data_IF_493603168583
#
_entry.id   IF_493603168583
#
_cell.length_a   1.000
_cell.length_b   1.000
_cell.length_c   1.000
_cell.angle_alpha   90.00
_cell.angle_beta   90.00
_cell.angle_gamma   90.00
#
_symmetry.space_group_name_H-M   'P 1'
#
loop_
_entity.id
_entity.type
_entity.pdbx_description
1 polymer ?
#
# COMPACT_ATOMS: atom_id res chain seq x y z
N UNK A 1 17.07 -16.50 -9.67
CA UNK A 1 16.23 -16.45 -11.39
C UNK A 1 15.13 -16.11 -10.62
N UNK A 2 15.13 -15.41 -11.66
CA UNK A 2 13.61 -14.90 -11.27
C UNK A 2 12.68 -15.62 -11.57
N UNK A 3 11.71 -16.16 -10.65
CA UNK A 3 10.78 -17.51 -10.68
C UNK A 3 9.68 -16.65 -11.20
N UNK A 4 9.05 -17.34 -12.74
CA UNK A 4 7.70 -16.81 -13.30
C UNK A 4 6.82 -16.37 -12.71
N UNK A 5 6.14 -16.63 -11.51
CA UNK A 5 5.25 -16.81 -10.98
C UNK A 5 5.65 -15.40 -10.12
N UNK A 6 6.49 -15.13 -9.16
CA UNK A 6 6.81 -13.59 -9.04
C UNK A 6 7.04 -12.73 -10.14
N UNK A 7 7.24 -12.55 -11.41
CA UNK A 7 7.76 -11.81 -12.13
C UNK A 7 5.94 -11.34 -13.09
N UNK A 8 5.14 -12.30 -12.95
CA UNK A 8 3.29 -12.60 -13.07
C UNK A 8 3.19 -11.43 -11.87
N UNK A 9 3.28 -11.70 -11.13
CA UNK A 9 2.90 -10.60 -9.72
C UNK A 9 2.56 -9.69 -9.76
N UNK A 10 4.33 -9.62 -9.97
CA UNK A 10 5.06 -7.84 -9.53
C UNK A 10 4.44 -7.16 -10.83
N UNK A 11 4.31 -7.53 -12.02
CA UNK A 11 3.70 -7.11 -13.36
C UNK A 11 2.32 -6.91 -13.14
N UNK A 12 1.76 -7.66 -12.16
CA UNK A 12 0.17 -7.77 -11.76
C UNK A 12 -0.31 -6.01 -10.98
N UNK A 13 0.92 -5.97 -9.86
CA UNK A 13 1.11 -4.85 -9.00
C UNK A 13 0.96 -3.75 -9.78
N UNK A 14 1.91 -3.33 -10.78
CA UNK A 14 2.12 -2.38 -11.59
C UNK A 14 1.10 -2.28 -12.32
N UNK A 15 0.83 -2.68 -13.08
CA UNK A 15 -1.08 -3.29 -13.67
C UNK A 15 -1.99 -2.19 -13.03
N UNK A 16 -2.23 -3.09 -11.69
CA UNK A 16 -3.53 -2.35 -10.69
C UNK A 16 -3.32 -1.28 -10.19
N UNK A 17 -1.85 -0.81 -10.20
CA UNK A 17 -1.40 1.05 -9.99
C UNK A 17 -2.10 1.70 -10.44
N UNK A 18 -1.41 1.14 -11.83
CA UNK A 18 -1.59 2.33 -13.08
C UNK A 18 -3.27 2.43 -13.53
N UNK A 19 -3.62 1.44 -13.62
CA UNK A 19 -5.40 1.35 -14.14
C UNK A 19 -6.33 0.22 -13.06
N UNK A 20 -6.27 0.47 -11.95
CA UNK A 20 -7.01 -0.50 -11.32
C UNK A 20 -7.43 -1.56 -11.39
N UNK A 21 -8.31 -2.42 -11.28
CA UNK A 21 -8.76 -3.75 -11.22
C UNK A 21 -9.26 -4.15 -12.30
N UNK A 22 -10.42 -3.21 -13.01
CA UNK A 22 -11.44 -3.72 -14.27
C UNK A 22 -10.92 -3.15 -15.36
N UNK A 23 -9.36 -2.07 -15.20
CA UNK A 23 -8.31 -1.86 -16.20
C UNK A 23 -7.45 -3.30 -16.35
N UNK A 24 -7.01 -3.48 -15.60
CA UNK A 24 -6.24 -4.90 -15.92
C UNK A 24 -6.70 -5.83 -16.03
N UNK A 25 -6.41 -6.51 -17.65
CA UNK A 25 -6.81 -7.93 -18.20
C UNK A 25 -5.41 -9.21 -18.23
N UNK A 26 -5.72 -10.48 -18.13
CA UNK A 26 -5.00 -11.31 -18.30
C UNK A 26 -3.88 -11.30 -19.08
N UNK A 27 -4.85 -11.32 -20.49
CA UNK A 27 -3.77 -10.97 -21.34
C UNK A 27 -2.71 -9.90 -21.55
N UNK A 28 -2.98 -8.85 -20.85
CA UNK A 28 -2.35 -7.88 -21.05
C UNK A 28 -0.81 -8.28 -19.82
N UNK A 29 -1.51 -8.70 -18.79
CA UNK A 29 -0.38 -9.39 -17.48
C UNK A 29 0.61 -10.37 -18.30
N UNK A 30 -0.17 -11.28 -19.48
CA UNK A 30 0.63 -12.07 -19.78
C UNK A 30 1.64 -11.43 -21.14
N UNK A 31 0.96 -10.61 -21.38
CA UNK A 31 2.17 -9.55 -22.91
C UNK A 31 3.18 -8.65 -22.02
N UNK A 32 2.56 -8.33 -20.87
CA UNK A 32 3.71 -6.94 -19.97
C UNK A 32 4.86 -7.52 -19.05
N UNK A 33 4.62 -9.04 -18.95
CA UNK A 33 5.37 -9.75 -17.50
C UNK A 33 6.14 -10.35 -18.88
N UNK A 34 5.61 -10.92 -20.06
CA UNK A 34 6.75 -11.55 -20.71
C UNK A 34 6.42 -12.99 -20.90
N UNK A 35 5.78 -13.14 -19.76
CA UNK A 35 5.45 -15.15 -19.14
C UNK A 35 4.89 -15.68 -20.54
N UNK A 36 5.38 -17.21 -20.59
CA UNK A 36 4.55 -17.85 -21.31
C UNK A 36 2.88 -17.65 -20.95
N UNK A 37 2.05 -18.03 -21.54
CA UNK A 37 0.61 -17.74 -21.46
C UNK A 37 -0.18 -19.06 -20.75
N UNK A 38 0.59 -20.22 -20.90
CA UNK A 38 0.23 -21.49 -19.76
C UNK A 38 0.72 -21.37 -18.48
N UNK A 39 2.28 -20.23 -18.42
CA UNK A 39 2.26 -20.27 -17.04
C UNK A 39 1.45 -19.46 -16.25
N UNK A 40 1.09 -18.55 -16.49
CA UNK A 40 0.05 -17.87 -16.00
C UNK A 40 -1.39 -18.84 -15.44
N UNK A 41 -1.57 -19.37 -16.27
CA UNK A 41 -3.15 -20.38 -15.76
C UNK A 41 -2.70 -21.48 -15.06
N UNK A 42 -1.08 -21.81 -15.28
CA UNK A 42 -0.78 -22.88 -14.26
C UNK A 42 -0.14 -22.35 -12.92
N UNK A 43 -0.16 -21.38 -12.41
CA UNK A 43 0.28 -20.55 -11.15
C UNK A 43 -0.87 -19.86 -10.82
N UNK A 44 -2.29 -19.60 -11.70
CA UNK A 44 -3.15 -19.07 -11.49
C UNK A 44 -4.50 -19.46 -11.97
N UNK A 45 -4.80 -20.91 -11.70
CA UNK A 45 -5.78 -21.62 -12.54
C UNK A 45 -7.60 -20.75 -11.79
N UNK A 46 -7.40 -20.07 -11.17
CA UNK A 46 -8.69 -19.43 -10.73
C UNK A 46 -9.26 -17.80 -11.23
N UNK A 47 -7.69 -17.75 -12.18
CA UNK A 47 -8.42 -16.60 -12.99
C UNK A 47 -7.62 -15.03 -12.45
N UNK A 48 -8.44 -14.24 -12.37
CA UNK A 48 -8.29 -12.66 -12.03
C UNK A 48 -8.20 -12.48 -10.88
N UNK A 49 -9.41 -13.06 -10.89
CA UNK A 49 -9.13 -12.70 -8.94
C UNK A 49 -8.58 -13.78 -8.03
N UNK A 50 -7.91 -14.28 -8.65
CA UNK A 50 -6.50 -15.26 -7.76
C UNK A 50 -5.28 -14.26 -7.93
N UNK A 51 -5.15 -13.94 -8.91
CA UNK A 51 -3.71 -13.13 -9.15
C UNK A 51 -3.71 -11.81 -8.90
N UNK A 52 -4.93 -11.52 -8.41
CA UNK A 52 -5.39 -9.70 -8.41
C UNK A 52 -5.02 -10.21 -6.38
N UNK A 53 -5.70 -11.05 -6.02
CA UNK A 53 -5.53 -11.10 -4.02
C UNK A 53 -4.50 -11.36 -4.24
N UNK A 54 -3.85 -12.39 -4.72
CA UNK A 54 -2.13 -12.86 -4.47
C UNK A 54 -1.06 -11.45 -4.54
N UNK A 55 -1.75 -10.32 -5.39
CA UNK A 55 -0.79 -9.29 -6.08
C UNK A 55 -1.04 -8.10 -5.11
N UNK A 56 -2.63 -7.94 -4.55
CA UNK A 56 -2.63 -7.48 -2.86
C UNK A 56 -1.94 -7.49 -2.05
N UNK A 57 -2.05 -8.72 -1.43
CA UNK A 57 -1.20 -9.04 -0.46
C UNK A 57 0.31 -9.07 -0.64
N UNK A 58 0.86 -9.33 -1.76
CA UNK A 58 2.25 -9.39 -2.15
C UNK A 58 2.78 -7.29 -2.01
N UNK A 59 1.70 -6.71 -2.41
CA UNK A 59 1.64 -5.26 -1.93
C UNK A 59 1.83 -4.72 -0.72
N UNK A 60 0.71 -5.27 -0.20
CA UNK A 60 1.04 -5.10 1.74
C UNK A 60 2.19 -5.36 2.34
N UNK A 61 2.40 -6.47 1.95
CA UNK A 61 3.56 -7.15 2.46
C UNK A 61 4.63 -6.35 2.33
N UNK A 62 4.94 -5.85 0.99
CA UNK A 62 6.28 -5.00 0.43
C UNK A 62 6.05 -3.51 1.38
N UNK A 63 5.15 -2.87 1.19
CA UNK A 63 4.52 -1.55 2.11
C UNK A 63 4.99 -1.15 3.44
N UNK A 64 4.42 -2.64 3.96
CA UNK A 64 4.24 -2.89 5.30
C UNK A 64 5.85 -2.88 6.25
N UNK A 65 6.53 -4.16 5.26
CA UNK A 65 8.05 -3.59 5.61
C UNK A 65 8.84 -2.39 4.90
N UNK A 66 8.54 -1.79 4.57
CA UNK A 66 9.00 -0.59 3.82
C UNK A 66 8.89 0.58 5.08
N UNK A 67 7.73 0.67 5.72
CA UNK A 67 6.99 1.13 7.08
C UNK A 67 7.76 1.05 8.08
N UNK A 68 8.25 -0.54 8.61
CA UNK A 68 8.72 -0.84 9.56
C UNK A 68 10.65 -0.52 9.44
N UNK A 69 10.98 -0.63 8.38
CA UNK A 69 12.29 -0.07 7.55
C UNK A 69 12.12 2.05 7.81
N UNK A 70 11.26 2.28 7.49
CA UNK A 70 11.14 3.67 7.44
C UNK A 70 10.90 4.12 8.88
N UNK A 71 10.63 3.52 9.71
CA UNK A 71 9.94 3.59 11.07
C UNK A 71 11.51 3.56 12.17
N UNK A 72 12.23 2.73 11.71
CA UNK A 72 13.04 2.16 12.55
C UNK A 72 14.57 3.02 12.62
N UNK A 73 14.83 3.10 14.20
CA UNK A 73 16.29 4.39 14.53
C UNK A 73 15.74 5.63 14.46
N UNK A 74 14.85 6.03 14.20
CA UNK A 74 14.07 7.79 14.07
C UNK A 74 13.85 8.11 15.97
N UNK A 75 13.54 7.73 16.80
CA UNK A 75 13.68 7.82 18.05
C UNK A 75 11.87 7.88 18.46
N UNK A 76 11.69 8.42 18.92
CA UNK A 76 9.95 8.45 19.15
C UNK A 76 8.97 8.14 18.17
N UNK A 77 8.02 7.78 18.30
CA UNK A 77 6.85 7.43 17.22
C UNK A 77 6.59 8.88 16.28
N UNK A 78 6.32 9.89 17.27
CA UNK A 78 5.82 10.83 16.56
C UNK A 78 7.50 11.71 15.48
N UNK A 79 7.97 11.66 15.68
CA UNK A 79 9.36 12.08 15.04
C UNK A 79 9.73 11.09 13.86
N UNK A 80 9.48 9.40 14.02
CA UNK A 80 9.58 8.41 13.16
C UNK A 80 8.77 8.71 11.78
N UNK A 81 7.38 8.83 12.52
CA UNK A 81 6.18 8.39 11.38
C UNK A 81 5.85 10.39 10.74
N UNK A 82 6.21 11.24 11.49
CA UNK A 82 6.49 12.59 10.72
C UNK A 82 7.57 12.40 9.36
N UNK A 83 8.49 11.98 9.46
CA UNK A 83 9.96 11.46 8.70
C UNK A 83 9.47 10.68 7.43
N UNK A 84 8.68 9.84 8.15
CA UNK A 84 8.30 8.54 6.98
C UNK A 84 7.68 9.23 6.22
N UNK A 85 6.33 9.96 6.55
CA UNK A 85 5.36 10.40 5.51
C UNK A 85 5.69 11.47 4.63
N UNK A 86 7.02 12.45 5.30
CA UNK A 86 7.83 13.38 4.42
C UNK A 86 8.06 12.46 3.21
N UNK A 87 8.95 11.02 3.28
CA UNK A 87 9.81 10.60 2.51
C UNK A 87 8.73 10.33 1.15
N UNK A 88 7.26 9.64 1.91
CA UNK A 88 6.38 9.51 0.81
C UNK A 88 5.58 10.15 -0.01
N UNK A 89 5.66 11.80 0.98
CA UNK A 89 5.75 12.65 -0.18
C UNK A 89 6.50 13.38 -1.32
N UNK A 90 7.64 12.91 -0.54
CA UNK A 90 9.19 13.26 -1.37
C UNK A 90 8.63 12.21 -2.83
N UNK A 91 8.40 10.77 -2.53
CA UNK A 91 8.09 10.45 -3.34
C UNK A 91 6.96 10.72 -4.65
N UNK A 92 6.18 10.86 -3.99
CA UNK A 92 4.74 10.95 -4.78
C UNK A 92 5.36 12.53 -5.88
N UNK A 93 5.85 13.18 -5.53
CA UNK A 93 6.71 14.35 -5.93
C UNK A 93 7.71 13.92 -7.13
N UNK A 94 8.36 13.25 -6.90
CA UNK A 94 9.23 12.46 -8.02
C UNK A 94 9.21 11.63 -8.89
N UNK A 95 7.77 11.43 -8.58
CA UNK A 95 6.92 10.39 -9.50
C UNK A 95 6.13 10.94 -10.54
N UNK A 96 6.25 12.51 -10.80
CA UNK A 96 5.39 13.55 -11.05
C UNK A 96 3.62 13.18 -10.97
N UNK A 97 3.58 12.93 -9.32
CA UNK A 97 2.39 12.26 -9.07
C UNK A 97 1.53 10.96 -9.42
N UNK A 98 2.17 10.54 -9.97
CA UNK A 98 1.68 8.89 -10.85
C UNK A 98 1.90 7.89 -9.31
N UNK A 99 2.87 7.77 -8.16
CA UNK A 99 2.90 7.05 -7.61
C UNK A 99 1.49 7.36 -6.46
N UNK A 100 1.44 5.84 -6.53
CA UNK A 100 -0.11 5.73 -5.18
C UNK A 100 0.12 4.14 -5.04
N UNK A 101 -0.73 3.30 -5.09
CA UNK A 101 -0.83 2.22 -3.98
C UNK A 101 -2.06 1.26 -5.04
N UNK A 102 -1.54 0.23 -5.50
CA UNK A 102 -2.66 -0.92 -6.14
C UNK A 102 -3.59 -1.04 -5.27
N UNK A 103 -3.24 -1.16 -3.90
CA UNK A 103 -4.26 -1.86 -3.17
C UNK A 103 -5.40 -1.09 -2.59
N UNK A 104 -5.04 0.75 -2.81
CA UNK A 104 -6.01 1.57 -2.59
C UNK A 104 -7.49 1.60 -3.63
N UNK A 105 -6.60 1.43 -4.78
CA UNK A 105 -7.10 1.23 -6.59
C UNK A 105 -7.83 0.08 -6.31
N UNK A 106 -7.47 -0.78 -6.43
CA UNK A 106 -8.06 -2.13 -6.20
C UNK A 106 -9.38 -2.17 -4.67
N UNK A 107 -9.40 -1.67 -3.82
CA UNK A 107 -10.09 -1.93 -2.25
C UNK A 107 -11.45 -1.10 -2.90
N UNK A 108 -11.04 0.05 -4.01
CA UNK A 108 -12.17 1.32 -4.00
C UNK A 108 -12.57 0.45 -5.24
N UNK A 109 -12.62 -0.54 -6.08
CA UNK A 109 -13.19 -0.93 -7.10
C UNK A 109 -13.75 -2.27 -6.74
N UNK A 110 -13.77 -2.59 -6.30
CA UNK A 110 -14.00 -4.26 -5.46
C UNK A 110 -14.66 -4.71 -4.15
N UNK A 111 -14.88 -3.33 -3.01
CA UNK A 111 -15.22 -3.38 -1.99
C UNK A 111 -16.81 -4.55 -2.23
N UNK A 112 -17.70 -4.29 -2.79
CA UNK A 112 -19.03 -4.79 -3.46
C UNK A 112 -18.95 -5.89 -4.19
N UNK A 113 -18.02 -6.25 -4.93
CA UNK A 113 -17.99 -6.80 -6.20
C UNK A 113 -17.11 -8.66 -5.57
N UNK A 114 -16.20 -8.39 -5.22
CA UNK A 114 -16.06 -9.71 -4.84
C UNK A 114 -15.17 -10.06 -3.94
N UNK A 115 -15.52 -11.11 -2.75
CA UNK A 115 -15.94 -11.46 -1.49
C UNK A 115 -13.73 -11.73 -1.47
N UNK A 116 -13.31 -12.53 -2.14
CA UNK A 116 -12.13 -12.95 -1.95
C UNK A 116 -11.21 -11.53 -2.09
N UNK A 117 -11.13 -10.75 -2.75
CA UNK A 117 -10.35 -9.54 -3.19
C UNK A 117 -10.49 -8.39 -2.15
N UNK A 118 -11.74 -8.03 -1.28
CA UNK A 118 -12.17 -7.89 -0.08
C UNK A 118 -11.47 -8.18 0.91
N UNK A 119 -11.38 -9.62 1.10
CA UNK A 119 -10.75 -9.84 2.16
C UNK A 119 -8.93 -9.88 2.10
N UNK A 120 -8.10 -9.54 0.88
CA UNK A 120 -6.96 -10.03 0.35
C UNK A 120 -6.89 -8.38 0.96
N UNK A 121 -7.61 -7.25 0.56
CA UNK A 121 -7.00 -5.58 1.07
C UNK A 121 -7.17 -5.71 2.18
N UNK A 122 -8.44 -6.38 3.21
CA UNK A 122 -8.51 -6.10 4.31
C UNK A 122 -7.47 -6.41 5.13
N UNK A 123 -6.35 -7.48 5.11
CA UNK A 123 -5.07 -8.26 5.65
C UNK A 123 -3.96 -7.56 4.77
N UNK A 124 -4.01 -7.15 4.13
CA UNK A 124 -3.27 -5.65 3.28
C UNK A 124 -3.15 -4.62 4.12
N UNK A 125 -4.36 -3.99 4.19
CA UNK A 125 -4.48 -3.16 5.33
C UNK A 125 -3.39 -3.42 6.58
N UNK A 126 -4.51 -4.31 7.23
CA UNK A 126 -3.91 -5.06 8.38
C UNK A 126 -2.84 -5.02 8.64
N UNK A 127 -1.63 -5.15 7.54
CA UNK A 127 -0.17 -5.15 7.61
C UNK A 127 0.12 -3.93 7.71
N UNK A 128 -0.21 -2.91 7.21
CA UNK A 128 0.14 -1.40 7.43
C UNK A 128 -0.43 -0.85 8.76
N UNK A 129 -1.63 -1.36 9.23
CA UNK A 129 -1.91 -0.70 10.71
C UNK A 129 -0.87 -1.13 11.50
N UNK A 130 -0.54 -3.00 11.31
CA UNK A 130 -0.05 -3.70 12.30
C UNK A 130 1.57 -2.80 12.48
N UNK A 131 2.27 -2.34 11.13
CA UNK A 131 3.62 -2.00 11.00
C UNK A 131 3.85 -0.93 11.88
N UNK A 132 2.43 0.12 12.16
CA UNK A 132 2.45 1.24 12.68
C UNK A 132 2.37 0.97 13.97
N UNK A 133 1.94 0.02 14.18
CA UNK A 133 1.16 -0.33 15.83
C UNK A 133 2.48 -0.18 16.30
N UNK A 134 3.14 -1.63 15.86
CA UNK A 134 4.36 -1.44 16.51
C UNK A 134 5.06 -0.64 17.33
N UNK A 135 5.57 0.19 15.71
CA UNK A 135 6.17 1.76 16.60
C UNK A 135 5.81 2.23 17.58
N UNK A 136 3.96 2.84 18.01
CA UNK A 136 3.47 3.22 18.74
C UNK A 136 3.88 2.58 19.98
N UNK A 137 3.48 1.11 19.96
CA UNK A 137 4.00 0.34 21.47
C UNK A 137 5.30 0.58 21.92
N UNK A 138 6.44 0.77 20.58
CA UNK A 138 7.79 0.64 21.33
C UNK A 138 8.06 2.43 22.04
N UNK A 139 6.95 3.60 21.74
CA UNK A 139 7.09 5.06 21.91
C UNK A 139 5.78 4.97 23.27
N UNK A 140 5.70 3.05 24.19
CA UNK A 140 4.74 3.69 25.41
C UNK A 140 3.41 3.89 25.00
N UNK A 141 2.86 4.10 23.83
CA UNK A 141 1.43 4.08 23.73
C UNK A 141 0.31 3.09 24.37
N UNK A 142 -0.34 3.00 24.64
CA UNK A 142 -1.30 1.93 25.53
C UNK A 142 -1.87 1.03 24.27
N UNK A 143 -2.14 -0.20 24.22
CA UNK A 143 -2.62 -1.27 22.98
C UNK A 143 -3.81 -0.46 22.48
N UNK A 144 -4.55 -0.13 23.38
CA UNK A 144 -6.15 0.43 23.03
C UNK A 144 -5.77 1.51 22.13
N UNK A 145 -4.77 2.82 22.55
CA UNK A 145 -4.08 3.75 21.79
C UNK A 145 -3.42 4.05 20.28
N UNK A 146 -2.87 2.59 20.50
CA UNK A 146 -1.84 2.16 19.32
C UNK A 146 -2.86 1.35 18.45
N UNK A 147 -3.48 0.58 18.09
CA UNK A 147 -4.59 0.48 17.38
C UNK A 147 -5.44 1.59 16.71
N UNK A 148 -6.02 2.37 17.65
CA UNK A 148 -6.64 3.68 17.44
C UNK A 148 -5.80 4.36 16.11
N UNK A 149 -4.74 4.86 16.64
CA UNK A 149 -3.96 5.66 15.92
C UNK A 149 -3.46 4.95 14.51
N UNK A 150 -2.93 3.98 14.93
CA UNK A 150 -2.22 3.14 13.38
C UNK A 150 -3.30 3.09 12.44
N UNK A 151 -4.99 2.61 12.76
CA UNK A 151 -5.56 2.63 11.81
C UNK A 151 -6.03 4.38 11.04
N UNK A 152 -5.88 5.58 12.77
CA UNK A 152 -6.16 6.94 11.34
C UNK A 152 -5.08 7.63 10.91
N UNK A 153 -3.68 6.85 10.94
CA UNK A 153 -2.32 7.23 10.47
C UNK A 153 -2.49 6.77 9.17
N UNK A 154 -2.85 4.96 8.89
CA UNK A 154 -3.26 4.82 7.80
C UNK A 154 -3.96 5.01 7.03
N UNK A 155 -5.80 5.83 7.31
CA UNK A 155 -6.45 6.02 6.71
C UNK A 155 -6.26 7.75 5.86
N UNK A 156 -4.77 8.66 7.21
CA UNK A 156 -4.67 9.93 6.98
C UNK A 156 -3.76 10.14 5.30
N UNK A 157 -2.34 9.14 5.87
CA UNK A 157 -1.53 8.94 4.79
C UNK A 157 -2.25 8.39 3.41
N UNK A 158 -3.21 7.63 3.26
CA UNK A 158 -3.95 7.49 2.09
C UNK A 158 -4.82 8.32 1.52
N UNK A 159 -5.63 9.00 2.35
CA UNK A 159 -6.10 10.33 2.40
C UNK A 159 -5.13 11.55 1.37
N UNK A 160 -3.88 11.71 2.14
CA UNK A 160 -2.90 12.53 1.57
C UNK A 160 -2.39 12.27 0.69
N UNK A 161 -2.65 10.96 0.43
CA UNK A 161 -1.33 10.45 -1.57
C UNK A 161 -2.98 10.84 -2.66
N UNK A 162 -3.73 10.67 -2.29
CA UNK A 162 -5.05 11.09 -3.59
C UNK A 162 -5.49 12.24 -3.46
N UNK A 163 -5.60 12.94 -2.38
CA UNK A 163 -5.26 14.56 -2.51
C UNK A 163 -3.83 15.25 -2.93
N UNK A 164 -2.60 14.60 -2.80
CA UNK A 164 -1.54 15.09 -3.29
C UNK A 164 -2.12 14.95 -4.55
N UNK A 165 -2.25 13.76 -5.06
CA UNK A 165 -2.04 13.83 -6.89
C UNK A 165 -3.18 14.25 -7.45
N UNK A 166 -4.49 14.25 -6.90
CA UNK A 166 -5.37 15.04 -7.84
C UNK A 166 -5.17 16.69 -8.07
N UNK A 167 -4.43 17.45 -6.34
CA UNK A 167 -3.81 18.71 -7.01
C UNK A 167 -3.09 19.08 -7.28
N UNK A 168 -1.63 17.68 -7.56
CA UNK A 168 -0.60 18.27 -8.51
C UNK A 168 0.97 18.95 -7.19
N UNK A 169 0.17 18.87 -6.06
CA UNK A 169 1.50 18.85 -4.59
C UNK A 169 1.21 18.14 -3.95
N UNK A 170 2.74 18.30 -3.02
CA UNK A 170 2.44 17.30 -2.09
C UNK A 170 2.33 17.84 -0.42
N UNK A 171 1.58 18.97 -0.52
CA UNK A 171 0.92 19.85 0.33
C UNK A 171 0.55 18.62 1.46
N UNK A 172 -0.69 18.10 0.46
CA UNK A 172 -1.79 17.24 1.39
C UNK A 172 -0.35 16.40 2.56
N UNK A 173 0.43 15.67 1.56
CA UNK A 173 0.94 14.88 2.65
C UNK A 173 1.85 15.42 3.72
N UNK A 174 2.24 16.83 3.61
CA UNK A 174 2.97 17.51 4.34
C UNK A 174 2.29 18.15 5.52
N UNK A 175 1.21 18.11 5.18
CA UNK A 175 0.30 18.70 6.25
C UNK A 175 -0.13 17.05 7.33
N UNK A 176 -0.39 16.29 6.68
CA UNK A 176 -0.63 14.76 7.42
C UNK A 176 0.49 14.80 8.29
N UNK A 177 1.81 14.88 7.57
CA UNK A 177 3.43 14.97 8.53
C UNK A 177 2.59 16.11 9.98
N UNK A 178 2.40 17.09 9.30
CA UNK A 178 2.92 17.85 10.77
C UNK A 178 1.43 17.99 11.77
N UNK A 179 0.65 17.28 11.21
CA UNK A 179 -0.52 17.44 12.12
C UNK A 179 -0.41 15.78 13.41
N UNK A 180 -0.09 14.84 12.50
CA UNK A 180 0.54 13.39 12.97
C UNK A 180 1.33 14.17 14.08
N UNK A 181 2.26 14.40 13.93
CA UNK A 181 3.80 15.19 15.09
C UNK A 181 3.10 15.39 15.67
N UNK A 182 1.98 16.30 16.01
CA UNK A 182 1.57 17.43 16.79
C UNK A 182 0.48 16.15 17.59
N UNK A 183 0.02 15.14 17.68
CA UNK A 183 -0.94 14.99 17.76
C UNK A 183 -0.30 13.51 18.52
N UNK A 184 0.70 12.99 18.02
CA UNK A 184 1.78 11.71 18.67
C UNK A 184 2.82 12.96 19.70
N UNK A 185 2.54 13.71 19.93
CA UNK A 185 3.34 14.55 20.98
C UNK A 185 3.32 14.68 22.29
N UNK A 186 1.72 14.61 22.38
CA UNK A 186 0.94 14.68 23.46
C UNK A 186 0.99 13.09 24.50
#
# INVERSE_FOLDING_TARGET
MNNTREQILQTTCDLLEKQGYYGTGLNEIVKESGAPKGSLYYYFPEGKEQITSEAVLQSGQVTSERIRTGLNGSGTASKAIHDFILLIAENVERSGFAAGSPLTAVAMETATGSERINLACREAYGMLETAFREKLLESDFSKIKAEELATFIVASVEGGIILSRVSHTADPLRLVARQLKLLLSL
#
